data_IF_924481361442
#
_entry.id   IF_924481361442
#
_cell.length_a   1.000
_cell.length_b   1.000
_cell.length_c   1.000
_cell.angle_alpha   90.00
_cell.angle_beta   90.00
_cell.angle_gamma   90.00
#
_symmetry.space_group_name_H-M   'P 1'
#
loop_
_entity.id
_entity.type
_entity.pdbx_description
1 polymer ?
#
# COMPACT_ATOMS: atom_id res chain seq x y z
N UNK A 1 3.96 -1.49 21.89
CA UNK A 1 3.66 -0.21 22.70
C UNK A 1 2.02 -0.25 22.63
N UNK A 2 1.41 -0.83 23.83
CA UNK A 2 -0.24 -0.23 23.16
C UNK A 2 -0.83 0.79 23.93
N UNK A 3 -1.11 1.54 22.96
CA UNK A 3 -1.82 2.79 23.22
C UNK A 3 -3.09 1.90 23.52
N UNK A 4 -3.97 2.16 24.40
CA UNK A 4 -5.55 2.44 24.72
C UNK A 4 -5.90 3.90 24.55
N UNK A 5 -6.98 4.50 23.94
CA UNK A 5 -7.83 5.90 24.38
C UNK A 5 -9.11 5.31 23.61
N UNK A 6 -10.48 4.69 24.60
CA UNK A 6 -11.09 5.49 25.65
C UNK A 6 -12.64 6.12 25.02
N UNK A 7 -13.11 5.77 25.15
CA UNK A 7 -14.78 6.01 24.33
C UNK A 7 -15.04 7.60 24.87
N UNK A 8 -16.15 8.47 24.19
CA UNK A 8 -16.93 8.93 24.49
C UNK A 8 -17.56 9.35 23.91
N UNK A 9 -18.83 8.11 24.43
CA UNK A 9 -20.48 8.21 24.05
C UNK A 9 -21.11 9.36 24.69
N UNK A 10 -21.69 10.60 23.69
CA UNK A 10 -22.55 11.53 24.40
C UNK A 10 -24.12 11.58 23.45
N UNK A 11 -24.87 11.11 24.84
CA UNK A 11 -26.26 10.96 23.96
C UNK A 11 -26.74 12.72 24.21
N UNK A 12 -27.54 13.09 23.65
CA UNK A 12 -28.33 14.37 23.51
C UNK A 12 -29.95 14.08 22.40
N UNK A 13 -30.59 13.71 23.86
CA UNK A 13 -31.90 13.39 23.40
C UNK A 13 -32.57 14.19 24.13
N UNK A 14 -32.93 15.74 23.88
CA UNK A 14 -33.78 16.70 24.68
C UNK A 14 -35.13 17.25 23.70
N UNK A 15 -36.34 16.43 23.17
CA UNK A 15 -37.52 17.43 24.28
C UNK A 15 -38.69 17.40 23.00
N UNK A 16 -39.42 16.39 23.08
CA UNK A 16 -41.01 17.08 23.46
C UNK A 16 -41.11 18.72 23.96
N UNK A 17 -42.20 18.94 23.11
CA UNK A 17 -43.78 18.56 23.10
C UNK A 17 -44.12 19.27 21.94
N UNK A 18 -45.58 18.94 21.67
CA UNK A 18 -46.67 19.65 20.54
C UNK A 18 -47.88 20.53 21.44
N UNK A 19 -47.96 21.96 21.25
CA UNK A 19 -49.18 22.63 21.10
C UNK A 19 -49.54 23.40 20.16
N UNK A 20 -50.78 23.22 20.04
CA UNK A 20 -51.71 24.58 20.07
C UNK A 20 -52.09 24.99 18.90
N UNK A 21 -53.83 25.01 18.44
CA UNK A 21 -54.68 25.19 19.08
C UNK A 21 -56.00 24.55 17.88
N UNK A 22 -57.02 24.30 18.06
CA UNK A 22 -57.72 23.99 17.33
C UNK A 22 -58.90 25.24 17.59
N UNK A 23 -59.53 25.75 16.69
CA UNK A 23 -60.23 27.22 16.75
C UNK A 23 -61.62 26.59 15.49
N UNK A 24 -62.49 25.68 15.77
CA UNK A 24 -63.93 25.62 14.87
C UNK A 24 -64.64 26.47 16.28
N UNK A 25 -65.27 27.80 15.47
CA UNK A 25 -66.64 27.31 15.85
C UNK A 25 -67.36 29.02 15.34
N UNK A 26 -68.15 28.97 14.43
CA UNK A 26 -69.40 29.89 14.60
C UNK A 26 -69.65 30.96 14.99
N UNK A 27 -69.60 32.27 14.15
CA UNK A 27 -70.24 33.36 14.76
C UNK A 27 -71.40 33.73 13.94
N UNK A 28 -72.07 33.11 13.72
CA UNK A 28 -73.68 33.42 13.38
C UNK A 28 -74.20 34.10 14.31
N UNK A 29 -74.03 35.11 14.51
CA UNK A 29 -74.38 36.87 15.52
C UNK A 29 -73.88 37.51 15.28
N UNK A 30 -73.82 38.32 13.78
CA UNK A 30 -73.64 40.00 13.68
C UNK A 30 -74.80 40.23 12.60
N UNK A 31 -76.28 39.14 12.64
CA UNK A 31 -77.06 39.27 11.92
C UNK A 31 -78.26 40.13 11.86
N UNK A 32 -78.26 41.05 12.53
CA UNK A 32 -79.42 42.11 13.11
C UNK A 32 -78.97 43.00 13.62
N UNK A 33 -78.42 43.76 13.39
CA UNK A 33 -78.51 45.49 13.25
C UNK A 33 -77.95 45.99 11.54
N UNK A 34 -77.70 45.25 10.84
CA UNK A 34 -77.35 45.63 9.16
C UNK A 34 -78.90 45.77 8.61
N UNK A 35 -80.05 45.85 8.99
CA UNK A 35 -81.08 46.01 8.50
C UNK A 35 -82.11 47.18 8.46
N UNK A 36 -81.08 48.62 9.25
CA UNK A 36 -81.93 49.23 9.77
C UNK A 36 -81.17 50.79 9.21
N UNK A 37 -79.97 50.64 8.29
CA UNK A 37 -79.13 51.44 7.59
C UNK A 37 -79.19 51.21 6.01
N UNK A 38 -79.94 50.07 5.45
CA UNK A 38 -79.82 50.10 4.26
C UNK A 38 -80.71 50.51 2.81
N UNK A 39 -81.99 51.69 3.90
CA UNK A 39 -82.69 52.43 3.58
C UNK A 39 -82.99 53.78 3.39
N UNK A 40 -81.88 54.28 4.11
CA UNK A 40 -81.18 56.26 3.69
C UNK A 40 -79.91 56.25 3.15
N UNK A 41 -79.81 55.29 2.06
CA UNK A 41 -78.22 56.03 0.94
C UNK A 41 -79.19 55.44 -0.76
N UNK A 42 -79.99 55.24 -1.01
CA UNK A 42 -80.46 55.54 -2.84
C UNK A 42 -81.01 56.64 -2.81
N UNK A 43 -79.69 57.84 -3.07
CA UNK A 43 -79.87 58.87 -3.87
C UNK A 43 -78.95 60.03 -3.80
N UNK A 44 -77.71 59.41 -4.43
CA UNK A 44 -77.12 60.64 -5.13
C UNK A 44 -75.80 59.47 -6.11
N UNK A 45 -75.97 59.04 -6.94
CA UNK A 45 -75.34 58.26 -7.97
C UNK A 45 -75.10 59.33 -9.11
N UNK A 46 -74.82 60.39 -8.97
CA UNK A 46 -74.83 61.03 -10.52
C UNK A 46 -73.54 60.47 -11.33
N UNK A 47 -73.98 60.37 -12.67
CA UNK A 47 -73.33 59.52 -14.24
C UNK A 47 -72.03 59.77 -13.93
N UNK A 48 -70.64 60.45 -13.06
CA UNK A 48 -69.84 60.53 -13.20
C UNK A 48 -68.99 59.35 -12.44
N UNK A 49 -69.73 58.97 -10.81
CA UNK A 49 -69.55 57.87 -10.44
C UNK A 49 -68.84 56.67 -10.92
N UNK A 50 -69.25 56.20 -12.21
CA UNK A 50 -68.95 54.75 -12.34
C UNK A 50 -67.73 55.01 -13.35
N UNK A 51 -67.42 56.01 -14.18
CA UNK A 51 -66.44 56.19 -15.06
C UNK A 51 -65.22 56.43 -13.75
N UNK A 52 -64.94 56.78 -12.52
CA UNK A 52 -64.19 56.74 -11.65
C UNK A 52 -63.62 55.30 -11.14
N UNK A 53 -64.65 54.72 -10.66
CA UNK A 53 -65.01 53.17 -10.40
C UNK A 53 -64.49 52.35 -11.77
N UNK A 54 -64.79 52.35 -12.64
CA UNK A 54 -63.72 51.60 -14.05
C UNK A 54 -62.51 52.05 -13.95
N UNK A 55 -62.01 52.99 -13.87
CA UNK A 55 -60.97 53.26 -14.05
C UNK A 55 -59.86 52.99 -13.15
N UNK A 56 -60.60 52.69 -11.50
CA UNK A 56 -60.05 52.27 -10.05
C UNK A 56 -59.33 50.68 -10.53
N UNK A 57 -60.62 49.99 -10.81
CA UNK A 57 -60.97 48.51 -11.23
C UNK A 57 -59.76 48.58 -12.21
N UNK A 58 -59.51 49.08 -13.30
CA UNK A 58 -58.60 49.09 -14.45
C UNK A 58 -57.04 48.96 -14.04
N UNK A 59 -57.40 49.86 -13.39
CA UNK A 59 -55.90 50.07 -12.48
C UNK A 59 -55.45 49.16 -11.67
N UNK A 60 -56.13 48.56 -10.79
CA UNK A 60 -56.01 46.98 -9.58
C UNK A 60 -55.64 46.45 -10.74
N UNK A 61 -56.65 45.82 -11.72
CA UNK A 61 -56.17 44.93 -12.32
C UNK A 61 -55.19 44.63 -13.24
N UNK A 62 -54.67 45.95 -13.59
CA UNK A 62 -52.91 45.91 -14.67
C UNK A 62 -52.42 45.88 -13.05
N UNK A 63 -52.46 46.25 -11.88
CA UNK A 63 -51.69 45.94 -10.86
C UNK A 63 -51.16 44.44 -10.40
N UNK A 64 -52.62 44.38 -9.99
CA UNK A 64 -52.60 42.23 -10.06
C UNK A 64 -51.94 41.61 -11.20
N UNK A 65 -52.24 41.65 -12.77
CA UNK A 65 -51.59 40.95 -13.28
C UNK A 65 -50.03 41.59 -13.45
N UNK A 66 -49.39 42.61 -12.97
CA UNK A 66 -47.89 42.59 -12.98
C UNK A 66 -47.41 42.18 -11.68
N UNK A 67 -48.14 42.03 -11.16
CA UNK A 67 -47.43 41.42 -9.65
C UNK A 67 -47.62 40.37 -10.01
N UNK A 68 -48.62 39.74 -10.89
CA UNK A 68 -48.40 37.64 -10.57
C UNK A 68 -47.38 37.71 -12.06
N UNK A 69 -47.24 38.52 -13.08
CA UNK A 69 -45.83 38.77 -14.04
C UNK A 69 -44.13 38.60 -12.86
N UNK A 70 -44.67 39.49 -12.01
CA UNK A 70 -43.04 39.69 -11.61
C UNK A 70 -43.28 38.19 -10.43
N UNK A 71 -44.11 37.99 -9.77
CA UNK A 71 -43.73 36.73 -9.33
C UNK A 71 -43.68 35.29 -9.77
N UNK A 72 -44.27 35.31 -10.72
CA UNK A 72 -43.99 34.25 -12.36
C UNK A 72 -42.86 34.12 -12.35
N UNK A 73 -41.88 35.22 -12.95
CA UNK A 73 -40.92 35.47 -12.84
C UNK A 73 -39.39 35.00 -11.97
N UNK A 74 -40.52 35.57 -10.81
CA UNK A 74 -39.40 35.07 -9.49
C UNK A 74 -39.28 33.69 -9.30
N UNK A 75 -40.66 32.92 -9.57
CA UNK A 75 -40.80 31.42 -9.63
C UNK A 75 -39.54 30.91 -10.26
N UNK A 76 -39.87 31.34 -11.78
CA UNK A 76 -38.70 30.86 -12.56
C UNK A 76 -37.38 30.85 -12.46
N UNK A 77 -36.68 32.25 -11.98
CA UNK A 77 -35.77 31.98 -11.12
C UNK A 77 -35.33 31.78 -10.67
N UNK A 78 -36.14 31.10 -9.67
CA UNK A 78 -35.51 30.41 -7.93
C UNK A 78 -35.85 28.96 -8.78
N UNK A 79 -36.65 28.87 -9.83
CA UNK A 79 -36.33 27.09 -9.89
C UNK A 79 -34.97 26.88 -10.99
N UNK A 80 -34.59 27.69 -11.99
CA UNK A 80 -33.32 27.80 -12.65
C UNK A 80 -32.24 28.12 -11.73
N UNK A 81 -32.25 28.62 -10.71
CA UNK A 81 -30.74 28.74 -9.66
C UNK A 81 -30.89 27.24 -9.14
N UNK A 82 -32.17 26.93 -8.70
CA UNK A 82 -31.82 25.30 -8.25
C UNK A 82 -32.00 24.48 -8.93
N UNK A 83 -32.31 24.06 -9.80
CA UNK A 83 -31.37 23.42 -10.99
C UNK A 83 -30.18 23.57 -11.37
N UNK A 84 -29.28 24.37 -11.43
CA UNK A 84 -28.03 24.83 -11.59
C UNK A 84 -27.39 24.56 -10.32
N UNK A 85 -27.43 24.51 -9.06
CA UNK A 85 -26.95 24.39 -7.68
C UNK A 85 -26.74 22.67 -8.04
N UNK A 86 -28.02 22.26 -8.12
CA UNK A 86 -28.38 20.99 -8.21
C UNK A 86 -27.60 20.11 -9.50
N UNK A 87 -27.24 20.38 -10.30
CA UNK A 87 -25.99 19.85 -11.43
C UNK A 87 -24.69 20.07 -10.87
N UNK A 88 -24.23 21.72 -10.28
CA UNK A 88 -23.06 21.60 -9.93
C UNK A 88 -23.01 20.44 -8.29
N UNK A 89 -23.83 20.67 -7.45
CA UNK A 89 -23.73 19.57 -6.89
C UNK A 89 -23.85 17.95 -7.64
N UNK A 90 -24.03 17.65 -8.49
CA UNK A 90 -24.09 16.05 -9.11
C UNK A 90 -22.54 16.31 -9.66
N UNK A 91 -22.08 17.06 -10.31
CA UNK A 91 -20.70 17.22 -10.98
C UNK A 91 -19.98 17.16 -10.48
N UNK A 92 -19.65 17.95 -8.58
CA UNK A 92 -19.06 17.78 -7.82
C UNK A 92 -18.84 16.25 -7.65
N UNK A 93 -19.61 15.64 -6.87
CA UNK A 93 -19.93 14.61 -6.55
C UNK A 93 -19.14 13.30 -7.53
N UNK A 94 -19.56 13.65 -8.93
CA UNK A 94 -18.76 12.64 -9.94
C UNK A 94 -17.59 12.66 -9.93
N UNK A 95 -16.90 14.04 -9.43
CA UNK A 95 -15.50 14.47 -9.84
C UNK A 95 -14.75 13.72 -8.68
N UNK A 96 -15.64 14.00 -7.48
CA UNK A 96 -15.39 13.28 -5.96
C UNK A 96 -14.99 11.83 -5.98
N UNK A 97 -15.87 11.31 -6.60
CA UNK A 97 -15.97 9.75 -6.87
C UNK A 97 -14.76 9.36 -7.94
N UNK A 98 -14.57 10.25 -8.87
CA UNK A 98 -13.55 9.51 -10.01
C UNK A 98 -12.51 9.78 -9.29
N UNK A 99 -11.75 10.63 -8.61
CA UNK A 99 -10.65 10.86 -7.75
C UNK A 99 -10.37 10.07 -6.53
N UNK A 100 -11.54 9.12 -5.86
CA UNK A 100 -11.41 8.15 -5.20
C UNK A 100 -11.04 7.35 -5.92
N UNK A 101 -11.66 6.90 -7.14
CA UNK A 101 -11.65 5.72 -7.93
C UNK A 101 -10.28 5.75 -8.23
N UNK A 102 -9.46 6.97 -8.61
CA UNK A 102 -8.05 7.06 -9.38
C UNK A 102 -7.43 6.85 -8.31
N UNK A 103 -7.77 7.35 -7.01
CA UNK A 103 -6.44 7.23 -5.64
C UNK A 103 -6.68 5.81 -5.61
N UNK A 104 -7.94 4.89 -5.45
CA UNK A 104 -8.11 3.58 -5.42
C UNK A 104 -6.81 2.69 -5.88
N UNK A 105 -7.00 2.67 -7.66
CA UNK A 105 -6.36 2.03 -8.37
C UNK A 105 -5.07 2.22 -8.23
N UNK A 106 -4.64 3.39 -7.84
CA UNK A 106 -3.11 4.11 -7.84
C UNK A 106 -2.52 3.40 -6.79
N UNK A 107 -3.35 3.51 -5.92
CA UNK A 107 -2.75 2.46 -4.23
C UNK A 107 -3.12 0.94 -4.74
N UNK A 108 -3.81 0.51 -5.34
CA UNK A 108 -3.94 -1.07 -5.69
C UNK A 108 -1.86 -1.41 -6.61
N UNK A 109 -2.16 -0.77 -7.76
CA UNK A 109 -1.05 -0.70 -8.14
C UNK A 109 0.15 -0.83 -7.71
N UNK A 110 0.66 0.20 -6.78
CA UNK A 110 1.29 0.67 -6.18
C UNK A 110 2.00 -1.02 -4.65
N UNK A 111 0.55 -1.23 -4.53
CA UNK A 111 0.59 -2.83 -3.70
C UNK A 111 1.28 -4.02 -3.98
N UNK A 112 1.17 -4.03 -5.64
CA UNK A 112 1.06 -4.91 -6.53
C UNK A 112 2.29 -4.80 -6.52
N UNK A 113 2.98 -4.06 -7.19
CA UNK A 113 4.86 -3.35 -7.57
C UNK A 113 5.45 -4.05 -6.49
N UNK A 114 5.00 -3.47 -4.80
CA UNK A 114 5.96 -4.13 -3.90
C UNK A 114 5.81 -5.98 -3.69
N UNK A 115 4.49 -6.15 -3.85
CA UNK A 115 4.41 -7.73 -4.05
C UNK A 115 5.29 -7.91 -4.81
N UNK A 116 5.28 -7.48 -6.08
CA UNK A 116 6.23 -8.42 -7.12
C UNK A 116 7.64 -8.14 -6.52
N UNK A 117 7.77 -7.03 -6.16
CA UNK A 117 9.52 -6.60 -5.91
C UNK A 117 10.28 -7.69 -4.85
N UNK A 118 9.19 -7.59 -3.31
CA UNK A 118 9.57 -8.67 -2.51
C UNK A 118 9.34 -10.06 -2.63
N UNK A 119 8.75 -10.68 -3.85
CA UNK A 119 8.56 -12.18 -4.24
C UNK A 119 9.96 -11.96 -5.38
N UNK A 120 10.03 -11.56 -5.88
CA UNK A 120 11.58 -11.24 -7.16
C UNK A 120 13.04 -11.62 -6.05
N UNK A 121 12.86 -10.59 -4.97
CA UNK A 121 13.96 -10.63 -3.85
C UNK A 121 14.13 -12.18 -3.02
N UNK A 122 12.86 -12.27 -3.10
CA UNK A 122 12.95 -13.85 -2.36
C UNK A 122 13.57 -15.07 -3.19
N UNK A 123 12.68 -14.91 -4.43
CA UNK A 123 12.85 -16.10 -5.37
C UNK A 123 14.89 -16.17 -5.55
N UNK A 124 15.66 -14.70 -5.76
CA UNK A 124 16.75 -14.70 -5.99
C UNK A 124 17.51 -14.89 -4.51
N UNK A 125 17.13 -14.93 -3.46
CA UNK A 125 18.12 -15.14 -1.79
C UNK A 125 17.80 -16.61 -2.19
N UNK A 126 16.38 -17.51 -2.66
CA UNK A 126 16.23 -18.52 -2.32
C UNK A 126 17.45 -19.83 -3.46
N UNK A 127 17.65 -18.78 -4.81
CA UNK A 127 18.45 -19.17 -5.70
C UNK A 127 19.87 -19.31 -5.35
N UNK A 128 20.42 -18.11 -4.35
CA UNK A 128 21.61 -17.73 -3.90
C UNK A 128 21.80 -18.88 -2.89
N UNK A 129 21.07 -19.18 -2.05
CA UNK A 129 21.31 -20.28 -1.00
C UNK A 129 20.98 -21.80 -1.43
N UNK A 130 20.63 -21.74 -2.78
CA UNK A 130 20.80 -23.31 -3.09
C UNK A 130 22.30 -23.49 -3.75
N UNK A 131 22.49 -21.85 -4.69
CA UNK A 131 23.78 -21.89 -5.23
C UNK A 131 25.29 -22.18 -4.14
N UNK A 132 24.77 -21.83 -3.10
CA UNK A 132 25.81 -22.30 -1.58
C UNK A 132 26.09 -23.33 -1.41
N UNK A 133 24.72 -24.35 -1.24
CA UNK A 133 24.98 -25.68 -1.24
C UNK A 133 25.19 -26.16 -1.56
N UNK A 134 24.91 -25.84 -3.07
CA UNK A 134 25.73 -26.73 -3.80
C UNK A 134 27.49 -26.85 -4.07
N UNK A 135 27.47 -25.45 -3.83
CA UNK A 135 29.38 -24.73 -3.95
C UNK A 135 29.92 -25.97 -2.58
N UNK A 136 28.90 -25.13 -1.49
CA UNK A 136 29.68 -25.82 -0.62
C UNK A 136 29.81 -27.45 -0.35
N UNK A 137 28.53 -28.70 -0.73
CA UNK A 137 29.20 -29.79 -1.26
C UNK A 137 30.05 -29.68 -2.08
N UNK A 138 29.92 -29.69 -2.90
CA UNK A 138 30.81 -30.01 -4.21
C UNK A 138 32.32 -29.76 -3.61
N UNK A 139 32.60 -28.66 -2.98
CA UNK A 139 33.95 -27.99 -2.39
C UNK A 139 34.31 -29.08 -1.42
N UNK A 140 33.49 -29.91 -0.68
CA UNK A 140 34.13 -31.13 0.52
C UNK A 140 34.07 -32.15 -0.34
N UNK A 141 33.62 -32.54 -1.54
CA UNK A 141 33.91 -33.56 -2.02
C UNK A 141 35.68 -33.42 -2.76
N UNK A 142 36.26 -32.16 -2.68
CA UNK A 142 37.10 -32.29 -3.43
C UNK A 142 38.25 -31.97 -2.22
N UNK A 143 37.79 -30.98 -1.27
CA UNK A 143 38.55 -31.67 0.08
C UNK A 143 38.82 -32.84 0.38
N UNK A 144 37.76 -33.51 0.45
CA UNK A 144 38.18 -35.28 1.06
C UNK A 144 38.91 -35.86 -0.08
N UNK A 145 39.32 -35.79 -0.94
CA UNK A 145 39.71 -36.49 -2.28
C UNK A 145 41.45 -35.45 -2.03
N UNK A 146 41.45 -34.55 -1.98
CA UNK A 146 42.72 -33.94 -1.12
C UNK A 146 43.11 -34.45 0.07
N UNK A 147 42.37 -34.66 1.09
CA UNK A 147 42.77 -35.40 2.38
C UNK A 147 43.14 -36.62 2.10
N UNK A 148 42.55 -37.74 0.93
CA UNK A 148 42.88 -39.30 0.88
C UNK A 148 44.36 -38.71 -0.23
N UNK A 149 44.91 -37.93 -0.93
CA UNK A 149 45.72 -37.74 -1.69
C UNK A 149 46.88 -37.30 -0.40
N UNK A 150 46.78 -36.17 0.12
CA UNK A 150 47.92 -36.96 1.29
C UNK A 150 48.01 -37.58 1.97
N UNK A 151 47.06 -38.69 2.74
CA UNK A 151 47.17 -39.70 3.05
C UNK A 151 48.32 -40.78 2.32
N UNK A 152 48.22 -40.57 1.15
CA UNK A 152 49.11 -41.30 0.35
C UNK A 152 50.72 -40.65 -0.33
N UNK A 153 50.95 -39.38 -0.39
CA UNK A 153 52.09 -38.72 -0.27
C UNK A 153 52.34 -37.58 0.72
N UNK A 154 53.36 -37.06 1.06
CA UNK A 154 53.76 -36.00 2.04
C UNK A 154 53.24 -34.23 1.62
N UNK A 155 52.52 -34.13 0.53
CA UNK A 155 52.72 -32.52 0.46
C UNK A 155 51.33 -32.22 0.90
N UNK A 156 50.94 -31.70 1.82
CA UNK A 156 49.84 -31.16 3.07
C UNK A 156 49.78 -29.51 2.89
N UNK A 157 50.76 -29.02 2.19
CA UNK A 157 50.97 -27.51 2.83
C UNK A 157 49.60 -26.94 2.16
N UNK A 158 48.64 -26.09 3.14
CA UNK A 158 47.55 -25.43 2.98
C UNK A 158 46.65 -25.97 3.26
N UNK A 159 46.68 -27.00 3.85
CA UNK A 159 45.13 -28.38 4.11
C UNK A 159 44.38 -27.74 5.29
N UNK A 160 45.30 -27.23 6.39
CA UNK A 160 44.42 -26.45 7.18
C UNK A 160 43.50 -25.33 6.78
N UNK A 161 44.44 -24.06 5.95
CA UNK A 161 43.86 -23.28 5.87
C UNK A 161 42.44 -23.72 4.53
N UNK A 162 42.57 -24.41 3.49
CA UNK A 162 41.53 -24.96 3.17
C UNK A 162 40.07 -25.38 3.76
N UNK A 163 40.47 -26.10 4.84
CA UNK A 163 39.35 -26.94 6.02
C UNK A 163 39.03 -25.21 6.67
N UNK A 164 39.63 -24.44 7.34
CA UNK A 164 39.49 -23.70 7.66
C UNK A 164 38.19 -22.73 6.79
N UNK A 165 38.99 -22.22 5.38
CA UNK A 165 37.69 -21.85 4.59
C UNK A 165 36.34 -22.23 4.46
N UNK A 166 36.43 -23.87 4.38
CA UNK A 166 35.26 -24.53 4.70
C UNK A 166 34.46 -24.42 5.45
N UNK A 167 35.10 -24.12 6.88
CA UNK A 167 34.20 -24.52 7.90
C UNK A 167 33.62 -23.12 8.02
N UNK A 168 34.60 -21.76 7.66
CA UNK A 168 33.84 -20.68 7.62
C UNK A 168 32.80 -20.21 6.75
N UNK A 169 32.82 -20.95 5.38
CA UNK A 169 31.94 -20.85 4.50
C UNK A 169 30.46 -21.60 4.82
N UNK A 170 30.45 -22.40 5.66
CA UNK A 170 29.41 -23.41 6.56
C UNK A 170 28.96 -22.28 8.08
N UNK A 171 30.07 -21.99 8.17
CA UNK A 171 29.10 -20.15 9.58
C UNK A 171 28.22 -19.78 8.50
N UNK A 172 29.01 -19.10 7.83
CA UNK A 172 28.61 -17.83 6.57
C UNK A 172 27.09 -18.63 6.16
N UNK A 173 26.94 -19.58 5.49
CA UNK A 173 25.90 -20.05 4.91
C UNK A 173 24.66 -19.87 6.73
N UNK A 174 25.19 -20.94 7.43
CA UNK A 174 24.04 -20.55 8.89
C UNK A 174 24.08 -19.09 9.07
N UNK A 175 24.10 -18.35 8.69
CA UNK A 175 23.92 -16.64 9.08
C UNK A 175 23.76 -16.06 7.82
N UNK A 176 22.96 -16.90 6.94
CA UNK A 176 21.98 -16.68 5.73
C UNK A 176 23.12 -15.38 4.61
N UNK A 177 24.27 -15.80 5.26
CA UNK A 177 25.15 -14.97 4.12
C UNK A 177 25.83 -15.50 2.70
N UNK A 178 24.71 -16.11 1.89
CA UNK A 178 25.01 -16.91 1.15
C UNK A 178 26.11 -16.82 0.14
N UNK A 179 26.21 -15.63 -0.45
CA UNK A 179 27.35 -15.32 -1.23
C UNK A 179 29.24 -15.61 -0.22
N UNK A 180 29.09 -14.76 0.33
CA UNK A 180 30.42 -14.78 1.08
C UNK A 180 30.57 -16.12 1.49
N UNK A 181 29.64 -17.10 1.71
CA UNK A 181 29.76 -18.44 1.82
C UNK A 181 30.20 -19.39 0.84
N UNK A 182 29.95 -19.18 -0.39
CA UNK A 182 30.06 -19.27 -1.53
C UNK A 182 31.66 -18.56 -2.17
N UNK A 183 32.34 -17.69 -1.83
CA UNK A 183 33.50 -17.19 -1.77
C UNK A 183 34.20 -17.64 -0.91
N UNK A 184 34.53 -17.88 0.05
CA UNK A 184 34.81 -19.29 0.89
C UNK A 184 35.17 -20.73 0.93
N UNK A 185 34.14 -21.02 0.41
CA UNK A 185 33.84 -22.02 -0.10
C UNK A 185 34.01 -22.56 -1.44
N UNK A 186 34.66 -21.75 -2.59
CA UNK A 186 35.77 -21.43 -3.68
C UNK A 186 36.99 -21.39 -3.01
N UNK A 187 37.16 -20.29 -2.58
CA UNK A 187 39.02 -20.10 -1.90
C UNK A 187 39.14 -21.66 -1.40
N UNK A 188 38.25 -22.11 -0.35
CA UNK A 188 38.82 -23.60 -0.02
C UNK A 188 39.09 -24.72 -1.02
N UNK A 189 38.59 -24.75 -2.08
CA UNK A 189 38.33 -25.79 -3.26
C UNK A 189 39.51 -25.35 -3.84
N UNK A 190 40.20 -24.03 -4.54
CA UNK A 190 41.48 -23.94 -5.48
C UNK A 190 42.18 -23.92 -4.27
N UNK A 191 42.42 -24.16 -2.88
CA UNK A 191 43.60 -24.73 -2.17
C UNK A 191 43.44 -26.10 -2.22
N UNK A 192 42.82 -26.86 -1.77
CA UNK A 192 42.18 -28.52 -2.07
C UNK A 192 42.96 -28.57 -3.65
N UNK A 193 42.54 -27.79 -4.63
CA UNK A 193 42.81 -28.64 -5.88
C UNK A 193 44.44 -28.59 -5.79
N UNK A 194 45.34 -27.02 -5.60
CA UNK A 194 46.20 -27.27 -5.49
C UNK A 194 47.32 -28.36 -4.71
N UNK A 195 46.86 -29.00 -3.87
CA UNK A 195 47.47 -29.88 -3.20
C UNK A 195 46.94 -30.65 -3.87
N UNK A 196 45.71 -31.56 -4.39
CA UNK A 196 46.10 -32.93 -5.37
C UNK A 196 47.07 -32.47 -6.70
N UNK A 197 47.42 -31.59 -7.11
CA UNK A 197 47.85 -30.76 -8.57
C UNK A 197 49.37 -31.23 -7.79
N UNK A 198 49.66 -30.65 -6.41
CA UNK A 198 51.66 -30.91 -5.70
C UNK A 198 51.46 -32.41 -5.21
N UNK A 199 50.52 -33.41 -5.23
CA UNK A 199 50.64 -34.66 -5.37
C UNK A 199 50.85 -35.40 -6.74
N UNK A 200 50.75 -34.70 -7.86
CA UNK A 200 50.71 -34.97 -8.91
C UNK A 200 49.35 -36.59 -9.30
N UNK A 201 48.29 -35.89 -8.71
CA UNK A 201 47.35 -36.08 -9.26
C UNK A 201 46.48 -35.25 -9.74
N UNK A 202 45.33 -36.05 -11.13
CA UNK A 202 44.52 -34.85 -11.48
C UNK A 202 43.28 -34.94 -11.29
N UNK A 203 42.85 -33.69 -11.34
CA UNK A 203 41.73 -33.15 -10.80
C UNK A 203 40.69 -33.02 -12.33
N UNK A 204 39.79 -33.20 -12.75
CA UNK A 204 39.12 -33.20 -13.66
C UNK A 204 37.64 -32.25 -13.54
N UNK A 205 37.79 -31.15 -14.15
CA UNK A 205 36.73 -30.12 -13.79
C UNK A 205 36.70 -29.77 -12.46
N UNK A 206 37.19 -28.13 -12.46
CA UNK A 206 37.48 -27.56 -11.45
C UNK A 206 36.53 -26.57 -11.36
N UNK A 207 35.23 -25.97 -12.34
CA UNK A 207 34.45 -25.21 -12.29
C UNK A 207 33.16 -25.58 -13.45
N UNK A 208 31.76 -25.49 -12.79
CA UNK A 208 30.88 -25.52 -13.85
C UNK A 208 30.34 -24.18 -14.38
N UNK A 209 29.62 -23.73 -15.40
CA UNK A 209 28.82 -22.90 -15.62
C UNK A 209 28.16 -22.16 -14.32
N UNK A 210 27.85 -22.93 -13.48
CA UNK A 210 26.71 -21.94 -12.13
C UNK A 210 27.61 -21.28 -11.28
N UNK A 211 28.99 -21.58 -11.61
CA UNK A 211 30.11 -21.26 -9.65
C UNK A 211 30.48 -19.78 -10.84
N UNK A 212 30.35 -19.69 -12.33
CA UNK A 212 31.29 -18.91 -12.90
C UNK A 212 30.94 -17.48 -12.59
N UNK A 213 29.58 -17.28 -12.21
CA UNK A 213 29.20 -15.62 -11.91
C UNK A 213 29.91 -15.06 -10.26
N UNK A 214 29.80 -16.24 -9.41
CA UNK A 214 30.58 -16.10 -8.15
C UNK A 214 32.40 -15.71 -8.31
N UNK A 215 32.54 -16.73 -9.04
CA UNK A 215 33.68 -16.47 -9.38
C UNK A 215 34.75 -14.72 -10.20
N UNK A 216 33.77 -14.35 -11.08
CA UNK A 216 33.89 -13.04 -11.60
C UNK A 216 33.73 -12.19 -10.67
N UNK A 217 32.85 -12.21 -9.28
CA UNK A 217 33.09 -11.22 -8.02
C UNK A 217 33.34 -11.26 -7.34
N UNK A 218 34.38 -12.03 -6.99
CA UNK A 218 34.64 -12.60 -5.68
C UNK A 218 35.65 -11.97 -5.52
N UNK A 219 35.74 -11.83 -4.31
CA UNK A 219 36.93 -10.64 -3.15
C UNK A 219 38.19 -11.31 -3.99
N UNK A 220 39.14 -10.61 -3.49
CA UNK A 220 40.86 -11.38 -3.69
C UNK A 220 41.28 -11.84 -2.50
N UNK A 221 42.22 -13.20 -2.65
CA UNK A 221 42.26 -14.50 -1.79
C UNK A 221 42.78 -13.71 -0.59
N UNK A 222 43.79 -13.24 -0.53
CA UNK A 222 44.31 -12.35 0.32
C UNK A 222 43.27 -11.96 1.21
N UNK A 223 42.19 -10.97 0.52
CA UNK A 223 41.04 -10.23 1.56
C UNK A 223 39.98 -11.57 2.60
N UNK A 224 39.93 -13.05 1.99
CA UNK A 224 39.22 -13.60 2.44
C UNK A 224 39.94 -14.75 3.28
N UNK A 225 41.75 -14.73 3.30
CA UNK A 225 41.99 -15.16 4.04
C UNK A 225 42.55 -14.52 5.51
N UNK A 226 42.61 -13.10 5.38
CA UNK A 226 42.71 -12.27 6.59
C UNK A 226 41.31 -12.59 7.61
N UNK A 227 40.36 -12.71 7.10
CA UNK A 227 39.20 -13.16 7.59
C UNK A 227 39.48 -14.75 8.60
N UNK A 228 40.08 -15.41 8.43
CA UNK A 228 40.37 -16.35 9.10
C UNK A 228 41.41 -16.24 10.55
N UNK A 229 40.70 -15.41 11.14
CA UNK A 229 41.67 -14.67 12.26
C UNK A 229 41.86 -15.88 13.74
N UNK A 230 40.98 -17.63 13.54
CA UNK A 230 41.14 -18.21 14.79
C UNK A 230 41.21 -19.54 14.60
N UNK A 231 42.15 -20.23 13.43
CA UNK A 231 42.53 -21.58 13.18
C UNK A 231 43.77 -21.62 13.41
N UNK A 232 43.75 -22.50 14.97
CA UNK A 232 45.12 -22.80 15.26
C UNK A 232 45.47 -24.48 15.04
N UNK A 233 45.15 -25.22 13.62
CA UNK A 233 45.86 -26.23 13.82
C UNK A 233 46.70 -26.27 12.86
N UNK A 234 47.44 -27.70 12.68
CA UNK A 234 48.57 -27.92 11.27
C UNK A 234 47.72 -28.27 10.57
N UNK A 235 48.76 -28.50 9.09
CA UNK A 235 47.86 -28.86 8.22
C UNK A 235 47.76 -30.57 8.08
N UNK A 236 48.43 -31.15 9.10
CA UNK A 236 48.39 -32.60 9.60
C UNK A 236 47.47 -33.27 10.48
N UNK A 237 46.65 -32.18 11.23
CA UNK A 237 45.57 -32.43 12.31
C UNK A 237 44.83 -32.19 11.09
N UNK A 238 44.57 -31.17 10.13
CA UNK A 238 43.11 -30.88 9.29
C UNK A 238 43.26 -31.87 8.11
N UNK A 239 44.06 -33.24 7.97
CA UNK A 239 43.51 -34.37 6.94
C UNK A 239 42.68 -35.37 7.90
N UNK A 240 42.66 -35.02 9.37
CA UNK A 240 42.01 -36.23 10.16
C UNK A 240 40.54 -35.38 10.30
N UNK A 241 40.63 -34.20 9.84
CA UNK A 241 39.04 -33.05 10.49
C UNK A 241 38.09 -33.86 9.26
N UNK A 242 37.32 -34.28 9.87
CA UNK A 242 36.07 -34.62 9.31
C UNK A 242 34.89 -33.51 8.52
N UNK A 243 34.68 -33.10 7.75
CA UNK A 243 34.42 -31.76 6.70
C UNK A 243 32.32 -32.70 6.81
N UNK A 244 31.97 -32.28 8.05
CA UNK A 244 30.75 -32.72 8.07
C UNK A 244 29.40 -31.64 6.92
N UNK A 245 29.01 -32.56 5.92
CA UNK A 245 28.21 -32.04 4.83
C UNK A 245 26.87 -31.77 5.25
N UNK A 246 26.44 -32.06 6.44
CA UNK A 246 24.99 -31.57 6.84
C UNK A 246 24.34 -30.68 6.73
N UNK A 247 24.08 -29.71 5.56
CA UNK A 247 23.28 -28.20 5.27
C UNK A 247 22.06 -29.07 5.61
N UNK A 248 21.36 -28.77 6.42
CA UNK A 248 19.50 -29.00 6.60
C UNK A 248 19.18 -28.03 6.46
#
# INVERSE_FOLDING_TARGET
>A
MKKKIISLVMAGLIGVTPLSSYAASDSSFIQTVKSVVSVINQHKKGPGHKEKEHSENHRREQERKEKERREREQREKEKRERERREQERRERERREQEQRERERREQERREREHREQERRERERREQERNDARYIIHRTANVIYAAQRSTSRRNYCKGMSQAVAHQQKARQLFMAGAYQSAIHHSLRARRIAISIIEGNQERWANPWDTREEKYHRNSPRDNDLDLKLHFFKFGDQEAIKISIDLDLW
#
